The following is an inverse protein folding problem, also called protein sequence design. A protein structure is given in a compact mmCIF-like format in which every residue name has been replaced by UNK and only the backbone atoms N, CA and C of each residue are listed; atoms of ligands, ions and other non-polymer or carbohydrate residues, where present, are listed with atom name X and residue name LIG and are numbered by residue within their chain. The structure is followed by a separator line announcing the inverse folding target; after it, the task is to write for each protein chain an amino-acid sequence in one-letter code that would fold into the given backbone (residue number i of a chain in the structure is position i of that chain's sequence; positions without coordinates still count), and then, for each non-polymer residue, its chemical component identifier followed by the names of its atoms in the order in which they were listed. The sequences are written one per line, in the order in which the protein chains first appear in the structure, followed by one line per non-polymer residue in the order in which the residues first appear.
data_IF_584073484265
#
_entry.id   IF_584073484265
#
_cell.length_a   1.000
_cell.length_b   1.000
_cell.length_c   1.000
_cell.angle_alpha   90.00
_cell.angle_beta   90.00
_cell.angle_gamma   90.00
#
_symmetry.space_group_name_H-M   'P 1'
#
loop_
_entity.id
_entity.type
_entity.pdbx_description
1 polymer ?
#
# COMPACT_ATOMS: atom_id res chain seq x y z
N UNK A 1 0.14 -1.85 -0.66
CA UNK A 1 -0.31 -2.05 1.25
C UNK A 1 1.20 -2.35 1.57
N UNK A 2 1.30 -1.62 2.66
CA UNK A 2 2.30 -2.23 3.78
C UNK A 2 2.36 -2.68 4.78
N UNK A 3 3.00 -3.83 5.25
CA UNK A 3 3.26 -4.16 6.37
C UNK A 3 4.03 -3.53 7.76
N UNK A 4 3.37 -3.11 8.82
CA UNK A 4 4.23 -2.61 9.61
C UNK A 4 5.10 -3.54 10.50
N UNK A 5 5.84 -2.85 11.28
CA UNK A 5 7.29 -3.88 12.36
C UNK A 5 5.94 -4.37 13.15
N UNK A 6 4.85 -4.07 13.22
CA UNK A 6 3.64 -4.51 14.42
C UNK A 6 3.27 -5.37 13.81
N UNK A 7 3.15 -5.83 12.21
CA UNK A 7 2.19 -6.89 11.62
C UNK A 7 1.10 -6.20 11.39
N UNK A 8 0.90 -4.51 11.70
CA UNK A 8 -0.18 -4.15 10.80
C UNK A 8 -0.35 -3.51 9.59
N UNK A 9 -1.64 -3.86 8.94
CA UNK A 9 -1.33 -3.06 7.54
C UNK A 9 -2.05 -1.82 7.00
N UNK A 10 -1.06 -1.06 6.10
CA UNK A 10 -1.66 0.68 5.98
C UNK A 10 -1.47 0.38 4.43
N UNK A 11 -2.78 0.98 4.05
CA UNK A 11 -3.08 1.31 2.64
C UNK A 11 -3.35 2.74 2.03
N UNK A 12 -2.39 2.82 1.19
CA UNK A 12 -2.69 4.01 0.72
C UNK A 12 -2.58 4.22 -0.62
N UNK A 13 -2.01 5.42 -1.75
CA UNK A 13 -2.03 5.35 -2.62
C UNK A 13 -0.60 6.35 -3.16
N UNK A 14 -0.21 6.25 -4.14
CA UNK A 14 1.01 7.46 -4.46
C UNK A 14 0.89 7.36 -5.98
N UNK A 15 1.41 8.14 -6.63
CA UNK A 15 1.99 8.26 -8.03
C UNK A 15 3.32 7.72 -8.16
N UNK A 16 4.45 7.43 -7.14
CA UNK A 16 5.36 6.79 -7.17
C UNK A 16 5.92 5.99 -5.85
N UNK A 17 5.60 4.45 -5.73
CA UNK A 17 5.48 3.64 -4.94
C UNK A 17 6.91 3.81 -4.21
N UNK A 18 7.89 3.00 -5.00
CA UNK A 18 9.40 3.29 -4.34
C UNK A 18 9.73 4.37 -3.51
N UNK A 19 9.33 5.97 -3.93
CA UNK A 19 9.72 7.11 -3.15
C UNK A 19 8.87 7.14 -2.14
N UNK A 20 7.61 6.46 -2.12
CA UNK A 20 6.49 6.72 -0.95
C UNK A 20 7.18 5.79 0.44
N UNK A 21 7.77 4.68 0.21
CA UNK A 21 8.61 3.87 0.60
C UNK A 21 9.47 4.35 1.19
N UNK A 22 10.63 4.57 0.53
CA UNK A 22 11.82 5.52 1.06
C UNK A 22 10.56 6.50 2.57
N UNK A 23 9.94 7.43 2.05
CA UNK A 23 9.87 8.05 2.83
C UNK A 23 8.97 7.86 4.15
N UNK A 24 8.32 6.52 4.11
CA UNK A 24 7.83 6.27 4.86
C UNK A 24 8.55 5.82 6.05
N UNK A 25 9.76 4.92 5.49
CA UNK A 25 10.55 4.35 6.72
C UNK A 25 11.94 5.51 7.04
N UNK A 26 11.63 6.54 6.87
CA UNK A 26 12.33 7.61 7.06
C UNK A 26 11.49 8.36 7.91
N UNK A 27 10.38 8.43 8.38
CA UNK A 27 9.55 8.63 9.48
C UNK A 27 8.87 10.19 8.39
N UNK A 28 8.47 10.12 7.46
CA UNK A 28 7.62 11.24 6.86
C UNK A 28 6.41 10.58 5.93
N UNK A 29 6.48 9.24 6.16
CA UNK A 29 4.90 9.01 5.60
C UNK A 29 3.80 9.47 6.43
N UNK A 30 2.70 8.48 6.63
CA UNK A 30 2.09 8.63 7.17
C UNK A 30 1.76 8.62 8.61
N UNK A 31 1.29 9.38 9.62
CA UNK A 31 1.18 9.37 10.94
C UNK A 31 0.82 8.16 11.53
N UNK A 32 -0.09 6.99 10.56
CA UNK A 32 -0.06 5.91 11.22
C UNK A 32 1.34 4.99 11.11
N UNK A 33 2.09 5.24 10.32
CA UNK A 33 3.09 4.52 9.91
C UNK A 33 4.11 4.65 10.63
N UNK A 34 4.40 5.85 11.06
CA UNK A 34 5.76 6.65 12.01
C UNK A 34 6.12 5.76 12.91
N UNK A 35 5.19 5.21 14.02
CA UNK A 35 5.35 4.79 15.13
C UNK A 35 5.84 3.43 15.05
N UNK A 36 5.68 2.77 13.92
CA UNK A 36 5.46 1.66 13.46
C UNK A 36 6.63 1.18 11.95
N UNK A 37 7.66 1.57 12.37
CA UNK A 37 8.87 1.61 11.33
C UNK A 37 9.75 0.46 11.68
N UNK A 38 9.85 -0.29 10.87
CA UNK A 38 10.13 -0.33 9.28
C UNK A 38 8.99 -0.71 9.19
N UNK A 39 8.24 -0.54 7.74
CA UNK A 39 7.71 -0.84 6.73
C UNK A 39 7.94 -1.78 5.84
N UNK A 40 7.32 -2.71 4.44
CA UNK A 40 7.65 -3.16 3.66
C UNK A 40 6.66 -3.53 2.97
N UNK A 41 6.87 -3.48 1.95
CA UNK A 41 5.65 -3.33 0.70
C UNK A 41 5.71 -4.80 0.12
N UNK A 42 4.09 -5.22 0.66
CA UNK A 42 3.71 -6.24 0.52
C UNK A 42 2.64 -6.69 -0.80
N UNK A 43 1.96 -5.19 -1.09
CA UNK A 43 1.53 -5.21 -2.69
C UNK A 43 1.23 -3.61 -2.96
N UNK A 44 1.24 -3.82 -4.06
CA UNK A 44 0.71 -2.89 -5.05
C UNK A 44 0.15 -2.88 -6.08
N UNK A 45 -0.22 -2.33 -7.19
CA UNK A 45 -1.46 -2.16 -8.10
C UNK A 45 -1.61 -0.79 -8.30
N UNK A 46 -1.23 -1.07 -9.94
CA UNK A 46 -1.49 0.56 -10.55
C UNK A 46 -2.84 0.79 -11.25
N UNK A 47 -3.39 1.83 -11.45
CA UNK A 47 -5.04 2.20 -11.55
C UNK A 47 -4.75 3.49 -12.63
N UNK A 48 -5.51 3.37 -13.12
CA UNK A 48 -5.77 4.38 -14.68
C UNK A 48 -5.98 5.61 -14.25
N UNK A 49 -6.02 6.27 -12.74
CA UNK A 49 -6.26 7.44 -12.12
C UNK A 49 -6.18 7.78 -10.77
N UNK A 50 -6.02 8.55 -10.35
CA UNK A 50 -5.63 8.82 -8.88
C UNK A 50 -7.21 8.57 -8.37
N UNK A 51 -8.71 8.79 -8.58
CA UNK A 51 -9.44 8.56 -8.43
C UNK A 51 -10.06 6.93 -8.08
N UNK A 52 -9.42 6.33 -9.23
CA UNK A 52 -9.59 4.83 -9.23
C UNK A 52 -9.12 3.98 -8.24
N UNK A 53 -7.50 4.71 -7.67
CA UNK A 53 -6.58 4.36 -6.76
C UNK A 53 -7.18 4.53 -4.96
N UNK A 54 -8.01 6.00 -5.02
CA UNK A 54 -8.75 6.46 -3.67
C UNK A 54 -9.74 5.54 -3.42
N UNK A 55 -10.70 5.14 -4.39
CA UNK A 55 -11.34 4.31 -4.27
C UNK A 55 -11.51 3.00 -4.00
N UNK A 56 -10.01 2.18 -4.61
CA UNK A 56 -9.48 0.86 -4.27
C UNK A 56 -8.93 1.13 -3.02
N UNK A 57 -8.90 2.14 -2.50
CA UNK A 57 -8.03 2.49 -1.03
C UNK A 57 -9.29 2.53 0.13
N UNK A 58 -10.13 3.07 -0.17
CA UNK A 58 -10.99 3.27 0.61
C UNK A 58 -12.17 1.71 0.82
N UNK A 59 -11.84 1.26 -0.41
CA UNK A 59 -12.48 0.01 -0.37
C UNK A 59 -11.54 -1.22 0.82
N UNK A 60 -10.70 -1.48 0.18
CA UNK A 60 -9.22 -2.12 1.06
C UNK A 60 -9.06 -2.16 2.26
N UNK A 61 -9.15 -0.53 2.74
CA UNK A 61 -9.50 -0.39 4.37
C UNK A 61 -10.59 -0.71 5.21
N UNK A 62 -11.50 -1.40 4.37
CA UNK A 62 -12.48 -1.84 5.49
C UNK A 62 -12.80 -2.81 4.86
N UNK A 63 -12.25 -3.97 4.50
CA UNK A 63 -12.03 -5.59 4.77
C UNK A 63 -11.81 -5.96 5.98
N UNK A 64 -11.34 -7.19 6.54
CA UNK A 64 -10.90 -7.53 7.36
C UNK A 64 -9.88 -8.06 6.98
N UNK A 65 -8.80 -8.23 7.73
CA UNK A 65 -7.28 -8.59 7.79
C UNK A 65 -7.32 -10.07 6.99
N UNK A 66 -8.04 -10.90 7.39
CA UNK A 66 -7.86 -11.99 6.19
C UNK A 66 -8.28 -12.07 4.74
N UNK A 67 -8.83 -11.19 4.61
CA UNK A 67 -9.29 -10.56 3.14
C UNK A 67 -7.96 -9.90 2.34
N UNK A 68 -7.47 -8.41 3.35
CA UNK A 68 -6.24 -8.05 2.84
C UNK A 68 -4.74 -9.00 2.53
N UNK A 69 -5.17 -9.99 3.48
CA UNK A 69 -3.60 -10.85 3.27
C UNK A 69 -3.98 -11.65 2.03
N UNK A 70 -5.22 -12.17 1.62
CA UNK A 70 -5.49 -12.75 0.01
C UNK A 70 -4.88 -11.73 -0.96
N UNK A 71 -4.38 -10.64 -0.63
CA UNK A 71 -3.93 -9.85 -1.85
C UNK A 71 -2.60 -10.72 -2.47
N UNK A 72 -1.52 -10.63 -1.03
CA UNK A 72 0.13 -10.84 -1.23
C UNK A 72 0.24 -12.55 -0.71
N UNK A 73 -1.36 -13.43 -0.36
CA UNK A 73 -0.78 -14.86 -0.29
C UNK A 73 -0.46 -15.72 -1.28
N UNK A 74 -2.20 -15.04 -2.31
CA UNK A 74 -2.73 -15.49 -3.15
C UNK A 74 -1.18 -15.64 -4.19
N UNK A 75 -0.31 -15.35 -4.32
CA UNK A 75 0.20 -15.63 -5.67
C UNK A 75 1.12 -14.39 -5.73
N UNK A 76 1.21 -14.30 -7.29
CA UNK A 76 1.92 -13.01 -7.42
C UNK A 76 1.09 -12.19 -8.17
N UNK A 77 1.42 -11.13 -7.61
CA UNK A 77 0.99 -9.98 -8.31
C UNK A 77 2.01 -9.68 -9.58
N UNK A 78 0.77 -9.01 -10.49
CA UNK A 78 2.14 -8.92 -11.58
C UNK A 78 1.95 -7.47 -11.81
N UNK A 79 2.91 -6.68 -11.24
CA UNK A 79 2.71 -5.62 -11.47
C UNK A 79 2.80 -5.00 -12.36
N UNK A 80 1.65 -4.08 -12.73
CA UNK A 80 1.12 -3.86 -14.00
C UNK A 80 2.06 -2.53 -14.48
N UNK A 81 2.18 -1.77 -15.28
CA UNK A 81 2.89 -0.62 -16.63
C UNK A 81 2.64 0.14 -14.81
N UNK A 82 3.19 1.36 -14.11
CA UNK A 82 3.03 2.27 -13.77
C UNK A 82 1.91 3.21 -14.30
N UNK A 83 0.79 3.89 -13.76
CA UNK A 83 -0.09 4.55 -14.03
C UNK A 83 -0.13 5.69 -13.38
N UNK A 84 -1.25 6.25 -13.72
CA UNK A 84 -0.61 7.75 -12.86
C UNK A 84 -0.95 7.53 -11.02
N UNK A 85 -1.33 6.86 -11.00
CA UNK A 85 -1.43 6.37 -9.05
C UNK A 85 -1.54 4.69 -8.83
N UNK A 86 -0.97 4.20 -7.45
CA UNK A 86 -0.79 2.88 -7.30
C UNK A 86 -1.21 2.89 -5.56
N UNK A 87 -2.10 2.24 -5.42
CA UNK A 87 -2.33 1.84 -4.02
C UNK A 87 -1.12 1.16 -3.44
N UNK A 88 -0.92 1.26 -2.42
CA UNK A 88 0.73 0.22 -1.28
C UNK A 88 0.05 0.39 -0.19
#
# INVERSE_FOLDING_TARGET
MLRCVDNTFYTGYTADVERRLVMHNHGRGAKYTRSRLPVELVWSKAFPSKHAAMHWEWQIKRWPRRKKELLFTKGRFILEKAMESTNI
#
